data_IF_997392707250
#
_entry.id   IF_997392707250
#
_cell.length_a   1.000
_cell.length_b   1.000
_cell.length_c   1.000
_cell.angle_alpha   90.00
_cell.angle_beta   90.00
_cell.angle_gamma   90.00
#
_symmetry.space_group_name_H-M   'P 1'
#
loop_
_entity.id
_entity.type
_entity.pdbx_description
1 polymer ?
#
# COMPACT_ATOMS: atom_id res chain seq x y z
N UNK A 1 -23.91 3.44 26.35
CA UNK A 1 -22.88 3.40 25.04
C UNK A 1 -22.63 2.25 24.33
N UNK A 2 -22.74 0.79 24.45
CA UNK A 2 -22.50 -0.02 24.28
C UNK A 2 -23.39 -1.13 23.13
N UNK A 3 -24.51 -0.40 22.99
CA UNK A 3 -25.17 -1.09 22.23
C UNK A 3 -25.72 -0.11 20.11
N UNK A 4 -24.94 1.19 20.74
CA UNK A 4 -24.31 2.01 19.56
C UNK A 4 -23.32 1.35 18.74
N UNK A 5 -22.07 0.98 19.55
CA UNK A 5 -20.60 0.32 19.07
C UNK A 5 -21.12 -1.43 18.35
N UNK A 6 -21.72 -1.85 18.52
CA UNK A 6 -22.42 -3.14 18.43
C UNK A 6 -22.92 -3.26 16.98
N UNK A 7 -23.60 -2.21 16.85
CA UNK A 7 -24.43 -1.61 15.39
C UNK A 7 -23.38 -1.63 14.19
N UNK A 8 -23.04 -0.29 14.48
CA UNK A 8 -21.56 -0.28 12.94
C UNK A 8 -20.56 -1.41 12.72
N UNK A 9 -20.24 -2.19 14.23
CA UNK A 9 -18.97 -3.57 13.66
C UNK A 9 -20.08 -4.48 13.36
N UNK A 10 -21.29 -5.05 13.60
CA UNK A 10 -22.25 -5.76 12.71
C UNK A 10 -22.07 -5.46 10.71
N UNK A 11 -22.36 -4.12 10.99
CA UNK A 11 -22.28 -4.02 9.68
C UNK A 11 -20.90 -4.07 8.56
N UNK A 12 -19.79 -3.80 9.58
CA UNK A 12 -18.28 -4.06 8.88
C UNK A 12 -17.99 -5.81 8.70
N UNK A 13 -18.77 -6.40 9.56
CA UNK A 13 -18.33 -7.85 9.26
C UNK A 13 -19.13 -7.82 8.26
N UNK A 14 -20.80 -7.64 8.17
CA UNK A 14 -21.43 -8.29 7.15
C UNK A 14 -20.88 -7.78 5.97
N UNK A 15 -20.82 -6.86 5.88
CA UNK A 15 -19.86 -5.98 4.58
C UNK A 15 -18.86 -7.02 3.78
N UNK A 16 -17.76 -7.26 5.19
CA UNK A 16 -16.82 -8.51 4.69
C UNK A 16 -17.20 -9.60 4.33
N UNK A 17 -18.05 -10.53 5.06
CA UNK A 17 -18.42 -11.65 4.45
C UNK A 17 -19.08 -11.46 3.25
N UNK A 18 -19.92 -10.06 2.56
CA UNK A 18 -20.49 -10.02 1.34
C UNK A 18 -19.46 -9.90 0.22
N UNK A 19 -18.22 -9.06 0.78
CA UNK A 19 -17.11 -8.80 -0.33
C UNK A 19 -16.70 -10.22 -0.64
N UNK A 20 -16.30 -11.23 0.37
CA UNK A 20 -15.60 -12.15 0.05
C UNK A 20 -16.39 -13.24 -0.67
N UNK A 21 -17.38 -13.37 -0.47
CA UNK A 21 -18.31 -14.16 -1.37
C UNK A 21 -18.77 -13.71 -2.56
N UNK A 22 -18.86 -12.50 -2.85
CA UNK A 22 -19.25 -11.80 -3.91
C UNK A 22 -18.00 -12.00 -5.04
N UNK A 23 -16.60 -11.99 -4.36
CA UNK A 23 -15.44 -12.34 -5.20
C UNK A 23 -14.67 -14.04 -4.90
N UNK A 24 -15.75 -14.78 -4.20
CA UNK A 24 -14.88 -16.16 -4.13
C UNK A 24 -14.00 -16.54 -3.16
N UNK A 25 -13.51 -15.41 -2.47
CA UNK A 25 -12.26 -15.33 -1.88
C UNK A 25 -12.48 -15.62 -0.36
N UNK A 26 -11.53 -15.93 0.47
CA UNK A 26 -11.63 -16.12 2.22
C UNK A 26 -10.24 -15.25 2.32
N UNK A 27 -10.57 -14.90 3.37
CA UNK A 27 -9.57 -13.42 3.97
C UNK A 27 -9.84 -13.67 5.67
N UNK A 28 -8.88 -13.04 5.84
CA UNK A 28 -9.03 -13.17 7.76
C UNK A 28 -8.30 -11.69 7.98
N UNK A 29 -8.96 -11.09 8.55
CA UNK A 29 -8.51 -9.72 9.04
C UNK A 29 -7.77 -9.63 10.57
N UNK A 30 -7.38 -10.60 10.66
CA UNK A 30 -6.33 -10.82 12.24
C UNK A 30 -7.10 -10.73 13.44
N UNK A 31 -6.41 -10.50 14.39
CA UNK A 31 -7.27 -10.43 15.38
C UNK A 31 -7.81 -8.82 16.15
N UNK A 32 -7.27 -7.72 15.78
CA UNK A 32 -7.68 -6.59 15.35
C UNK A 32 -8.61 -6.69 14.10
N UNK A 33 -9.47 -5.47 14.65
CA UNK A 33 -10.75 -5.05 13.62
C UNK A 33 -10.59 -4.41 12.29
N UNK A 34 -9.21 -3.57 12.02
CA UNK A 34 -8.65 -2.62 11.53
C UNK A 34 -8.97 -3.03 9.82
N UNK A 35 -8.63 -4.29 9.48
CA UNK A 35 -8.80 -4.76 8.05
C UNK A 35 -10.25 -4.39 7.71
N UNK A 36 -10.66 -4.50 8.52
CA UNK A 36 -12.53 -4.32 8.22
C UNK A 36 -12.76 -3.37 7.07
N UNK A 37 -12.14 -2.23 8.00
CA UNK A 37 -12.26 -1.03 7.02
C UNK A 37 -11.60 -1.00 5.83
N UNK A 38 -10.33 -1.06 5.83
CA UNK A 38 -9.49 -1.47 4.23
C UNK A 38 -10.21 -2.36 3.03
N UNK A 39 -10.62 -3.02 3.49
CA UNK A 39 -11.30 -3.88 2.91
C UNK A 39 -12.38 -3.35 1.91
N UNK A 40 -13.13 -2.47 2.70
CA UNK A 40 -13.87 -1.70 1.86
C UNK A 40 -13.57 -0.66 1.65
N UNK A 41 -12.35 0.10 1.68
CA UNK A 41 -12.07 1.03 1.06
C UNK A 41 -11.06 0.82 -0.41
N UNK A 42 -10.96 -0.49 -0.81
CA UNK A 42 -10.20 -1.55 -1.46
C UNK A 42 -11.08 -2.13 -2.53
N UNK A 43 -12.54 -2.97 -1.76
CA UNK A 43 -13.30 -3.65 -3.01
C UNK A 43 -14.66 -2.70 -3.45
N UNK A 44 -14.94 -1.87 -1.91
CA UNK A 44 -16.40 -1.62 -2.90
C UNK A 44 -15.88 0.02 -2.37
N UNK A 45 -15.04 0.92 -2.03
CA UNK A 45 -14.39 2.31 -2.36
C UNK A 45 -14.11 2.60 -3.66
N UNK A 46 -13.15 0.89 -4.06
CA UNK A 46 -12.34 1.21 -5.41
C UNK A 46 -10.92 2.76 -4.92
N UNK A 47 -10.84 2.72 -3.74
CA UNK A 47 -9.60 3.79 -3.68
C UNK A 47 -8.46 3.68 -4.35
N UNK A 48 -8.23 2.72 -5.26
CA UNK A 48 -6.79 2.47 -6.00
C UNK A 48 -7.00 1.88 -7.83
N UNK A 49 -8.77 2.36 -7.69
CA UNK A 49 -8.98 1.68 -9.36
C UNK A 49 -8.67 2.94 -10.01
N UNK A 50 -8.26 3.99 -10.26
CA UNK A 50 -8.13 4.97 -10.84
C UNK A 50 -7.04 4.67 -11.73
N UNK A 51 -6.88 4.51 -13.01
CA UNK A 51 -5.47 4.06 -13.87
C UNK A 51 -4.81 2.55 -13.25
N UNK A 52 -6.08 1.84 -12.53
CA UNK A 52 -5.37 0.73 -12.37
C UNK A 52 -5.48 -0.45 -14.14
N UNK A 53 -4.29 -1.12 -14.20
CA UNK A 53 -4.79 -1.92 -15.34
C UNK A 53 -5.19 -3.34 -15.19
N UNK A 54 -6.42 -2.74 -15.31
CA UNK A 54 -7.66 -4.00 -15.33
C UNK A 54 -7.86 -4.57 -16.86
N UNK A 55 -7.80 -5.97 -16.57
CA UNK A 55 -7.88 -7.08 -17.17
C UNK A 55 -6.44 -7.34 -18.27
N UNK A 56 -5.47 -6.41 -18.06
CA UNK A 56 -4.14 -6.25 -18.18
C UNK A 56 -2.53 -7.49 -17.82
N UNK A 57 -2.36 -7.77 -18.64
CA UNK A 57 -1.13 -8.55 -17.83
C UNK A 57 0.03 -7.88 -17.61
N UNK A 58 -0.26 -7.19 -16.69
CA UNK A 58 0.53 -6.32 -16.13
C UNK A 58 1.79 -6.94 -14.56
N UNK A 59 2.89 -5.93 -14.48
CA UNK A 59 3.17 -6.13 -13.05
C UNK A 59 2.92 -5.06 -12.13
N UNK A 60 2.57 -5.62 -10.89
CA UNK A 60 2.22 -4.75 -10.02
C UNK A 60 2.80 -5.07 -8.90
N UNK A 61 3.48 -3.62 -8.49
CA UNK A 61 4.31 -3.49 -7.04
C UNK A 61 3.03 -2.66 -6.00
N UNK A 62 3.03 -3.93 -4.68
CA UNK A 62 1.95 -3.32 -3.40
C UNK A 62 3.04 -2.81 -2.20
N UNK A 63 3.25 -1.95 -1.99
CA UNK A 63 4.21 -1.67 -0.96
C UNK A 63 3.37 -1.07 0.40
N UNK A 64 3.72 -1.59 1.41
CA UNK A 64 2.34 -1.52 2.47
C UNK A 64 1.42 -2.60 2.23
N UNK A 65 1.22 -3.66 2.02
CA UNK A 65 0.43 -4.59 1.57
C UNK A 65 -0.57 -4.96 2.77
N UNK A 66 0.10 -4.85 4.00
CA UNK A 66 -0.77 -4.95 5.03
C UNK A 66 -1.15 -6.36 5.21
N UNK A 67 -2.51 -6.66 4.85
CA UNK A 67 -2.98 -8.10 4.65
C UNK A 67 -3.11 -8.04 3.67
N UNK A 68 -2.85 -8.13 2.82
CA UNK A 68 -3.20 -8.27 1.28
C UNK A 68 -4.28 -7.87 0.60
N UNK A 69 -5.47 -6.69 1.07
CA UNK A 69 -6.34 -7.09 0.73
C UNK A 69 -5.93 -6.31 -0.82
N UNK A 70 -5.64 -5.11 -1.02
CA UNK A 70 -5.14 -4.93 -2.26
C UNK A 70 -4.49 -5.57 -3.73
N UNK A 71 -3.48 -6.54 -3.41
CA UNK A 71 -2.84 -7.51 -3.77
C UNK A 71 -3.61 -8.63 -4.28
N UNK A 72 -4.69 -9.20 -3.45
CA UNK A 72 -5.93 -9.62 -3.71
C UNK A 72 -7.18 -9.23 -5.07
N UNK A 73 -7.37 -7.57 -4.18
CA UNK A 73 -8.17 -7.36 -5.49
C UNK A 73 -7.43 -7.01 -6.52
N UNK A 74 -5.76 -6.70 -7.01
CA UNK A 74 -5.06 -7.01 -7.86
C UNK A 74 -5.05 -8.13 -8.82
N UNK A 75 -4.88 -9.31 -7.99
CA UNK A 75 -4.82 -10.69 -8.84
C UNK A 75 -6.46 -10.71 -9.60
N UNK A 76 -7.26 -10.65 -8.56
CA UNK A 76 -8.53 -10.72 -9.52
C UNK A 76 -9.33 -10.07 -10.23
N UNK A 77 -8.79 -8.59 -10.61
CA UNK A 77 -9.00 -7.69 -11.57
C UNK A 77 -8.01 -7.35 -12.76
N UNK A 78 -6.43 -7.82 -12.46
CA UNK A 78 -5.48 -7.96 -13.39
C UNK A 78 -6.03 -8.74 -14.46
N UNK A 79 -5.55 -8.79 -15.40
CA UNK A 79 -4.98 -9.58 -16.54
C UNK A 79 -4.36 -11.41 -15.70
N UNK A 80 -4.79 -12.69 -16.51
CA UNK A 80 -4.59 -13.50 -15.68
C UNK A 80 -3.02 -14.18 -16.06
N UNK A 81 -2.26 -13.88 -16.30
CA UNK A 81 -0.79 -13.67 -16.16
C UNK A 81 -0.06 -12.32 -15.67
N UNK A 82 -0.76 -11.09 -15.25
CA UNK A 82 -0.27 -10.49 -14.33
C UNK A 82 0.52 -10.82 -12.90
N UNK A 83 1.12 -10.33 -12.85
CA UNK A 83 2.04 -10.82 -11.17
C UNK A 83 2.19 -9.70 -10.55
N UNK A 84 2.24 -9.68 -8.83
CA UNK A 84 1.77 -9.12 -8.17
C UNK A 84 2.37 -9.20 -7.47
N UNK A 85 3.75 -8.47 -7.21
CA UNK A 85 4.72 -8.15 -5.82
C UNK A 85 4.14 -6.97 -4.68
N UNK A 86 4.29 -8.23 -3.52
CA UNK A 86 3.45 -7.59 -2.13
C UNK A 86 4.45 -7.73 -1.48
N UNK A 87 4.80 -5.90 -0.77
CA UNK A 87 5.93 -6.08 0.09
C UNK A 87 5.25 -5.38 1.51
N UNK A 88 5.55 -6.21 2.70
CA UNK A 88 5.32 -6.02 4.01
C UNK A 88 6.20 -6.24 4.99
N UNK A 89 6.47 -5.12 5.87
CA UNK A 89 7.43 -5.27 6.32
C UNK A 89 7.27 -6.41 8.14
N UNK A 90 5.85 -6.17 9.01
CA UNK A 90 5.44 -6.54 10.12
C UNK A 90 5.27 -8.17 9.72
N UNK A 91 6.10 -8.62 10.79
CA UNK A 91 6.27 -9.93 10.88
C UNK A 91 4.66 -10.77 11.04
N UNK A 92 3.81 -10.08 12.22
CA UNK A 92 2.31 -9.88 11.81
C UNK A 92 1.61 -10.22 11.09
N UNK A 93 1.20 -8.80 10.05
CA UNK A 93 0.66 -8.63 9.01
C UNK A 93 1.31 -9.54 7.77
N UNK A 94 2.46 -9.52 7.44
CA UNK A 94 3.16 -10.56 6.13
C UNK A 94 2.79 -12.05 6.67
N UNK A 95 2.16 -12.50 8.29
CA UNK A 95 1.89 -14.09 7.92
C UNK A 95 0.35 -14.02 8.07
N UNK A 96 -0.53 -12.88 7.73
CA UNK A 96 -1.75 -13.19 7.69
C UNK A 96 -2.18 -12.77 6.27
N UNK A 97 -1.18 -11.52 5.41
CA UNK A 97 -0.58 -11.86 4.09
C UNK A 97 -1.01 -12.91 3.41
N UNK A 98 0.04 -13.38 3.49
CA UNK A 98 0.01 -15.19 2.98
C UNK A 98 -0.90 -16.19 3.48
N UNK A 99 -1.38 -15.85 4.82
CA UNK A 99 -3.03 -16.78 4.84
C UNK A 99 -3.81 -16.39 3.97
N UNK A 100 -4.26 -15.31 3.49
CA UNK A 100 -5.11 -14.58 2.88
C UNK A 100 -4.67 -14.99 1.62
N UNK A 101 -4.27 -14.98 0.76
CA UNK A 101 -2.84 -15.58 0.08
C UNK A 101 -3.88 -16.84 -0.78
N UNK A 102 -3.22 -17.66 0.55
CA UNK A 102 -3.68 -19.03 0.13
C UNK A 102 -4.97 -19.51 0.70
N UNK A 103 -5.13 -19.17 1.24
CA UNK A 103 -6.81 -19.19 1.62
C UNK A 103 -8.19 -18.45 0.21
N UNK A 104 -7.43 -17.50 -0.15
CA UNK A 104 -8.23 -17.18 -1.55
C UNK A 104 -8.02 -17.64 -3.02
N UNK A 105 -6.66 -18.73 -2.59
CA UNK A 105 -6.27 -19.50 -3.86
C UNK A 105 -5.62 -18.64 -5.07
N UNK A 106 -4.87 -17.56 -5.05
CA UNK A 106 -4.88 -16.35 -5.96
C UNK A 106 -2.94 -17.02 -5.83
N UNK A 107 -2.95 -17.55 -7.17
CA UNK A 107 -1.60 -18.00 -7.46
C UNK A 107 -0.33 -16.86 -8.01
N UNK A 108 -1.08 -15.59 -8.99
CA UNK A 108 0.15 -14.70 -9.19
C UNK A 108 0.34 -13.57 -8.61
N UNK A 109 0.24 -14.03 -6.37
CA UNK A 109 0.97 -12.73 -5.71
C UNK A 109 1.84 -13.54 -4.69
N UNK A 110 3.00 -12.46 -4.97
CA UNK A 110 4.33 -12.54 -4.48
C UNK A 110 4.55 -12.09 -3.21
N UNK A 111 4.67 -12.53 -1.92
CA UNK A 111 4.72 -11.94 -1.29
C UNK A 111 6.46 -11.56 -0.06
N UNK A 112 6.36 -10.48 -0.35
CA UNK A 112 7.91 -10.46 0.28
C UNK A 112 7.88 -9.90 1.98
N UNK A 113 8.54 -10.30 2.75
CA UNK A 113 8.74 -9.42 4.01
C UNK A 113 10.09 -8.87 3.82
N UNK A 114 10.05 -7.31 3.63
CA UNK A 114 10.42 -6.21 3.30
C UNK A 114 9.94 -5.15 4.20
N UNK A 115 10.92 -3.79 4.39
CA UNK A 115 10.32 -2.30 4.30
C UNK A 115 10.75 -1.76 3.02
N UNK A 116 10.46 -1.29 2.20
CA UNK A 116 10.54 -0.31 1.13
C UNK A 116 11.21 0.98 1.77
N UNK A 117 12.63 1.56 1.45
CA UNK A 117 12.74 3.08 1.78
C UNK A 117 14.13 3.44 0.81
N UNK A 118 14.29 4.67 1.49
CA UNK A 118 15.46 5.25 0.64
C UNK A 118 16.67 4.36 1.07
N UNK A 119 17.25 3.09 1.70
CA UNK A 119 18.06 2.75 1.81
C UNK A 119 17.88 0.88 2.48
N UNK A 120 19.13 0.06 1.96
CA UNK A 120 19.10 -1.23 2.03
C UNK A 120 19.88 -1.66 3.15
N UNK A 121 19.51 -2.18 4.13
CA UNK A 121 19.72 -2.65 5.67
C UNK A 121 18.69 -3.50 6.53
N UNK A 122 19.09 -2.70 7.80
CA UNK A 122 17.99 -3.39 8.43
C UNK A 122 17.26 -2.05 9.38
N UNK A 123 16.21 -2.24 9.07
CA UNK A 123 15.06 -0.33 10.22
C UNK A 123 14.58 -1.63 11.18
N UNK A 124 14.27 0.16 12.11
CA UNK A 124 12.99 0.19 13.16
C UNK A 124 12.19 0.31 12.63
N UNK A 125 10.93 -0.69 12.63
CA UNK A 125 9.62 -0.40 11.97
C UNK A 125 8.80 -0.37 13.91
N UNK A 126 8.52 0.90 13.77
CA UNK A 126 7.72 1.39 15.00
C UNK A 126 6.55 0.86 14.69
N UNK A 127 5.84 0.04 15.26
CA UNK A 127 4.33 -0.69 15.96
C UNK A 127 3.30 0.22 16.41
N UNK A 128 2.59 0.56 15.33
CA UNK A 128 1.41 1.31 16.03
C UNK A 128 0.73 0.72 16.95
N UNK A 129 -0.39 1.82 17.64
CA UNK A 129 -1.49 1.12 18.44
C UNK A 129 -2.56 -0.32 17.75
N UNK A 130 -2.67 0.24 16.47
CA UNK A 130 -3.04 -0.56 15.82
C UNK A 130 -2.35 -0.84 14.71
N UNK A 131 -2.69 -2.15 13.28
CA UNK A 131 -1.84 -3.01 12.28
C UNK A 131 -1.66 -2.33 11.84
N UNK A 132 -1.04 -0.43 11.46
CA UNK A 132 -0.43 0.82 10.59
C UNK A 132 0.69 0.56 11.58
N UNK A 133 1.52 0.50 10.26
CA UNK A 133 3.08 0.48 11.08
C UNK A 133 3.62 1.11 10.18
N UNK A 134 4.97 1.75 11.05
CA UNK A 134 5.71 3.29 10.07
C UNK A 134 6.86 2.98 10.23
N UNK A 135 7.84 3.20 9.42
CA UNK A 135 9.42 3.92 9.69
C UNK A 135 9.88 5.25 10.57
N UNK A 136 8.96 5.67 10.74
CA UNK A 136 9.02 6.92 11.20
C UNK A 136 8.10 6.74 12.65
N UNK A 137 8.82 7.30 13.36
CA UNK A 137 7.86 7.46 14.77
C UNK A 137 7.01 8.56 14.91
N UNK A 138 6.10 7.75 15.64
CA UNK A 138 4.73 8.92 16.23
C UNK A 138 4.57 9.04 17.32
N UNK A 139 5.31 10.25 18.28
CA UNK A 139 5.34 11.33 19.33
C UNK A 139 6.52 10.67 20.13
N UNK A 140 6.15 11.09 21.63
CA UNK A 140 7.54 10.87 22.55
C UNK A 140 7.49 9.88 23.27
N UNK A 141 5.82 9.07 23.47
CA UNK A 141 5.92 7.51 24.19
C UNK A 141 6.69 6.63 23.82
N UNK A 142 6.66 5.45 24.99
CA UNK A 142 7.11 4.56 24.61
C UNK A 142 6.36 3.37 23.70
N UNK A 143 7.01 3.32 22.09
CA UNK A 143 6.50 2.41 21.45
C UNK A 143 7.57 1.25 21.14
N UNK A 144 6.73 0.37 20.86
CA UNK A 144 7.52 -1.36 20.15
C UNK A 144 7.74 -1.09 19.01
N UNK A 145 9.05 -1.48 18.58
CA UNK A 145 9.47 -1.72 17.53
C UNK A 145 9.88 -3.22 17.47
N UNK A 146 9.81 -3.88 15.42
CA UNK A 146 10.05 -4.46 15.45
C UNK A 146 11.19 -4.40 14.34
N UNK A 147 12.78 -5.48 14.44
CA UNK A 147 13.32 -4.89 13.45
C UNK A 147 13.07 -5.97 12.15
N UNK A 148 12.99 -5.07 10.81
CA UNK A 148 13.07 -5.52 10.08
C UNK A 148 14.04 -5.26 8.73
N UNK A 149 14.11 -6.35 7.85
CA UNK A 149 14.73 -6.12 6.58
C UNK A 149 14.02 -4.63 5.19
N UNK A 150 15.09 -4.31 5.17
CA UNK A 150 15.08 -2.88 4.47
C UNK A 150 15.48 -3.45 3.08
N UNK A 151 14.83 -2.85 1.80
CA UNK A 151 15.20 -3.02 0.97
C UNK A 151 15.14 -1.24 -0.02
N UNK A 152 15.80 -0.98 -1.07
CA UNK A 152 14.92 0.55 -2.00
C UNK A 152 14.39 -0.10 -2.74
N UNK A 153 13.55 0.22 -3.71
CA UNK A 153 12.52 0.00 -4.47
C UNK A 153 13.26 -0.63 -6.08
N UNK A 154 14.42 -0.10 -6.39
CA UNK A 154 15.53 -0.62 -7.33
C UNK A 154 15.93 -2.24 -6.54
N UNK A 155 16.56 -2.14 -5.47
CA UNK A 155 16.91 -3.70 -5.27
C UNK A 155 15.69 -4.50 -5.03
N UNK A 156 14.37 -4.20 -4.56
CA UNK A 156 13.30 -5.39 -4.87
C UNK A 156 13.38 -5.64 -6.65
N UNK A 157 12.96 -4.73 -7.37
CA UNK A 157 13.42 -4.78 -8.97
C UNK A 157 13.83 -5.49 -9.18
N UNK A 158 15.69 -5.84 -9.10
CA UNK A 158 16.31 -6.46 -9.33
C UNK A 158 16.86 -7.58 -8.98
N UNK A 159 15.84 -8.12 -7.25
CA UNK A 159 15.83 -8.76 -6.42
C UNK A 159 14.51 -9.87 -7.23
N UNK A 160 13.61 -9.24 -7.94
CA UNK A 160 12.63 -10.33 -8.13
C UNK A 160 12.48 -9.97 -9.56
N UNK A 161 13.95 -9.35 -10.45
CA UNK A 161 14.14 -9.54 -12.37
C UNK A 161 13.01 -8.70 -12.82
N UNK A 162 12.78 -7.81 -12.53
CA UNK A 162 11.31 -7.24 -12.97
C UNK A 162 12.38 -5.58 -13.76
N UNK A 163 11.93 -5.75 -15.40
CA UNK A 163 12.19 -4.70 -16.05
C UNK A 163 11.21 -3.54 -15.94
N UNK A 164 9.88 -3.83 -15.58
CA UNK A 164 8.94 -2.60 -15.91
C UNK A 164 7.93 -3.18 -14.80
N UNK A 165 7.34 -1.72 -14.07
CA UNK A 165 6.07 -1.77 -13.41
C UNK A 165 5.07 -0.94 -13.66
N UNK A 166 4.16 -1.69 -14.53
CA UNK A 166 2.66 -0.90 -15.01
C UNK A 166 2.07 -0.11 -13.69
N UNK A 167 1.95 -0.29 -12.65
CA UNK A 167 1.23 -0.20 -11.61
C UNK A 167 2.00 -0.28 -10.49
N UNK A 168 2.43 0.52 -9.47
CA UNK A 168 2.78 0.88 -8.27
C UNK A 168 1.86 1.58 -6.91
N UNK A 169 1.67 0.96 -6.19
CA UNK A 169 0.68 1.31 -4.90
C UNK A 169 1.70 1.58 -3.84
N UNK A 170 1.56 3.15 -3.53
CA UNK A 170 2.75 2.92 -2.02
C UNK A 170 1.39 3.30 -1.36
N UNK A 171 1.35 3.06 0.23
CA UNK A 171 0.65 3.50 1.52
C UNK A 171 1.32 2.31 2.80
N UNK A 172 2.54 3.50 2.58
CA UNK A 172 3.25 2.82 3.99
C UNK A 172 3.54 3.90 4.94
N UNK A 173 2.56 4.70 5.73
CA UNK A 173 2.61 5.33 6.78
C UNK A 173 3.86 6.45 6.82
N UNK A 174 4.03 7.21 5.61
CA UNK A 174 5.13 7.81 5.89
C UNK A 174 6.22 7.69 4.65
N UNK A 175 7.25 6.44 4.75
CA UNK A 175 7.93 5.74 3.54
C UNK A 175 7.85 6.35 2.48
N UNK A 176 7.13 6.66 1.84
CA UNK A 176 6.49 7.48 0.06
C UNK A 176 7.49 8.50 -0.11
N UNK A 177 7.51 9.58 0.88
CA UNK A 177 8.76 10.54 0.59
C UNK A 177 9.63 10.00 0.04
N UNK A 178 10.71 9.11 1.24
CA UNK A 178 12.10 8.94 1.19
C UNK A 178 12.00 8.21 -0.26
N UNK A 179 11.08 7.44 -0.57
CA UNK A 179 10.80 6.35 -1.62
C UNK A 179 10.88 7.24 -2.93
N UNK A 180 10.27 8.00 -2.95
CA UNK A 180 9.78 8.83 -4.34
C UNK A 180 11.10 9.58 -4.24
N UNK A 181 11.06 10.98 -3.19
CA UNK A 181 12.04 12.31 -3.17
C UNK A 181 13.54 11.35 -3.71
N UNK A 182 13.90 10.46 -3.77
CA UNK A 182 15.11 9.99 -3.90
C UNK A 182 15.19 9.34 -5.12
N UNK A 183 14.33 8.28 -5.40
CA UNK A 183 14.25 8.23 -6.89
C UNK A 183 14.32 9.04 -7.83
N UNK A 184 15.39 8.65 -8.93
CA UNK A 184 15.37 8.98 -9.87
C UNK A 184 15.46 8.77 -11.25
N UNK A 185 15.86 8.98 -12.04
CA UNK A 185 15.53 8.95 -13.49
C UNK A 185 15.27 7.18 -13.88
N UNK A 186 16.36 6.26 -13.67
CA UNK A 186 16.38 5.06 -13.68
C UNK A 186 15.44 4.18 -13.11
N UNK A 187 15.04 4.88 -12.39
CA UNK A 187 13.78 4.03 -11.26
C UNK A 187 12.21 4.77 -12.03
N UNK A 188 12.07 5.69 -11.71
CA UNK A 188 11.16 6.49 -12.29
C UNK A 188 10.49 6.15 -13.63
N UNK A 189 11.66 5.93 -14.57
CA UNK A 189 10.96 5.36 -16.06
C UNK A 189 10.88 4.07 -15.84
N UNK A 190 11.04 3.07 -14.97
CA UNK A 190 10.57 2.06 -15.34
C UNK A 190 9.00 1.89 -14.77
N UNK A 191 8.49 2.57 -14.39
CA UNK A 191 7.21 2.60 -14.13
C UNK A 191 5.97 3.79 -14.65
N UNK A 192 5.14 3.02 -14.51
CA UNK A 192 4.26 3.57 -15.92
C UNK A 192 2.92 4.40 -14.94
N UNK A 193 2.21 4.24 -13.95
CA UNK A 193 1.70 4.60 -13.12
C UNK A 193 2.06 4.24 -11.79
N UNK A 194 1.89 5.14 -10.62
CA UNK A 194 2.08 5.19 -9.68
C UNK A 194 0.95 5.82 -8.54
N UNK A 195 0.20 5.08 -7.46
CA UNK A 195 -1.15 5.67 -6.89
C UNK A 195 -0.30 5.59 -5.66
N UNK A 196 -0.83 6.72 -4.80
CA UNK A 196 -0.16 6.83 -3.86
C UNK A 196 -1.07 7.65 -2.49
N UNK A 197 -1.10 6.99 -1.64
CA UNK A 197 -1.45 7.28 -0.17
C UNK A 197 -1.08 7.80 0.58
N UNK A 198 -0.44 9.66 0.26
CA UNK A 198 0.30 9.49 1.29
C UNK A 198 0.45 10.51 3.10
N UNK A 199 1.33 10.56 3.87
CA UNK A 199 0.93 10.50 5.08
C UNK A 199 1.81 11.46 5.72
N UNK A 200 1.17 12.80 6.11
CA UNK A 200 2.17 13.94 6.92
C UNK A 200 2.97 13.87 8.05
N UNK A 201 4.05 14.02 7.47
CA UNK A 201 5.10 13.73 8.91
C UNK A 201 5.34 14.81 9.37
N UNK A 202 4.76 15.91 9.21
CA UNK A 202 4.90 17.04 10.08
C UNK A 202 6.49 18.00 9.50
N UNK A 203 6.84 17.40 8.60
CA UNK A 203 8.01 18.10 7.84
C UNK A 203 7.92 18.74 6.54
N UNK A 204 8.67 20.32 6.83
CA UNK A 204 8.62 20.81 5.55
C UNK A 204 8.51 20.09 3.69
N UNK A 205 9.85 19.64 4.15
CA UNK A 205 9.90 19.02 2.97
C UNK A 205 8.99 17.56 2.00
N UNK A 206 7.99 17.04 3.41
CA UNK A 206 7.77 15.94 3.27
C UNK A 206 6.16 16.57 2.77
N UNK A 207 5.83 16.91 1.60
CA UNK A 207 4.32 17.58 1.24
C UNK A 207 3.81 16.45 0.07
N UNK A 208 2.71 16.37 -0.35
CA UNK A 208 2.15 15.74 -1.53
C UNK A 208 2.33 16.44 -2.85
N UNK A 209 2.63 18.19 -2.90
CA UNK A 209 2.90 18.48 -3.25
C UNK A 209 4.48 18.49 -3.75
N UNK A 210 5.24 18.26 -3.11
CA UNK A 210 6.70 17.81 -2.94
C UNK A 210 6.73 16.40 -3.97
N UNK A 211 5.69 15.83 -3.74
CA UNK A 211 6.13 14.38 -4.43
C UNK A 211 5.44 14.64 -5.94
N UNK A 212 4.18 15.64 -5.85
CA UNK A 212 3.61 15.74 -6.96
C UNK A 212 4.31 16.91 -8.06
N UNK A 213 5.44 17.32 -7.76
CA UNK A 213 6.46 18.25 -8.28
C UNK A 213 7.69 17.19 -8.90
N UNK A 214 7.67 16.41 -7.73
CA UNK A 214 9.21 15.86 -8.13
C UNK A 214 8.51 14.70 -9.33
N UNK A 215 7.43 14.00 -8.99
CA UNK A 215 7.09 13.27 -10.39
C UNK A 215 6.70 13.54 -11.26
N UNK A 216 6.42 14.85 -11.65
CA UNK A 216 6.46 15.58 -13.02
C UNK A 216 7.50 16.10 -13.73
N UNK A 217 8.45 16.24 -13.12
CA UNK A 217 9.98 16.74 -12.83
C UNK A 217 10.66 15.79 -14.08
N UNK A 218 10.02 14.12 -13.50
CA UNK A 218 10.27 12.96 -14.26
C UNK A 218 9.66 12.38 -15.06
N UNK A 219 8.42 13.11 -15.80
CA UNK A 219 8.14 13.14 -16.97
C UNK A 219 6.28 12.66 -16.48
N UNK A 220 5.90 12.64 -15.57
CA UNK A 220 4.53 11.94 -15.28
C UNK A 220 3.58 12.96 -15.37
N UNK A 221 2.13 12.71 -15.52
CA UNK A 221 1.21 13.82 -15.15
C UNK A 221 0.50 13.24 -13.74
N UNK A 222 -0.01 14.52 -13.07
CA UNK A 222 -0.76 14.29 -12.09
C UNK A 222 -2.32 14.07 -12.25
N UNK A 223 -2.95 12.62 -12.56
CA UNK A 223 -3.73 12.50 -13.19
C UNK A 223 -4.90 12.73 -11.54
N UNK A 224 -4.55 12.71 -10.35
CA UNK A 224 -5.35 12.85 -9.18
C UNK A 224 -4.38 13.61 -8.19
N UNK A 225 -5.11 14.51 -7.55
CA UNK A 225 -4.17 15.35 -6.21
C UNK A 225 -5.62 15.44 -5.33
N UNK A 226 -5.80 14.97 -4.11
CA UNK A 226 -6.24 15.04 -3.38
C UNK A 226 -5.89 14.88 -1.59
N UNK A 227 -6.37 16.23 -1.25
CA UNK A 227 -5.43 16.38 -0.06
C UNK A 227 -6.27 16.80 1.62
N UNK A 228 -6.63 16.11 2.93
CA UNK A 228 -7.65 17.01 3.54
C UNK A 228 -6.57 17.21 5.25
N UNK A 229 -7.51 17.88 5.52
CA UNK A 229 -6.99 18.37 7.06
C UNK A 229 -7.28 16.86 7.48
N UNK A 230 -6.57 16.14 8.28
CA UNK A 230 -7.09 14.83 9.17
C UNK A 230 -7.13 15.67 10.53
N UNK A 231 -8.22 15.13 11.56
CA UNK A 231 -8.40 15.49 13.24
C UNK A 231 -7.00 15.43 14.20
N UNK A 232 -5.79 15.42 13.21
CA UNK A 232 -4.65 15.63 14.00
C UNK A 232 -4.12 16.95 13.31
N UNK A 233 -4.12 17.83 12.42
CA UNK A 233 -3.34 18.57 11.79
C UNK A 233 -2.22 17.94 10.90
N UNK A 234 -2.68 16.57 10.21
CA UNK A 234 -1.93 16.14 9.30
C UNK A 234 -2.45 15.85 8.22
N UNK A 235 -1.25 16.83 7.17
CA UNK A 235 -1.87 16.28 5.56
C UNK A 235 -1.99 14.67 5.23
N UNK A 236 -2.89 14.42 4.77
CA UNK A 236 -2.92 12.81 4.49
C UNK A 236 -3.75 12.97 2.93
N UNK A 237 -3.54 12.25 2.25
CA UNK A 237 -4.07 12.70 0.86
C UNK A 237 -3.52 11.43 -0.41
N UNK A 238 -4.48 11.60 -1.30
CA UNK A 238 -4.10 10.35 -2.73
C UNK A 238 -3.43 11.29 -3.78
N UNK A 239 -2.67 10.65 -4.47
CA UNK A 239 -1.55 11.16 -5.55
C UNK A 239 -1.86 9.93 -6.52
N UNK A 240 -2.28 10.34 -7.78
CA UNK A 240 -2.50 9.56 -8.81
C UNK A 240 -1.22 10.37 -9.89
N UNK A 241 -0.25 9.58 -10.53
CA UNK A 241 0.99 10.15 -11.19
C UNK A 241 0.79 9.01 -12.22
N UNK A 242 0.62 9.38 -13.94
CA UNK A 242 1.09 7.96 -14.94
C UNK A 242 1.68 8.64 -15.85
N UNK A 243 2.32 8.17 -16.84
CA UNK A 243 2.67 8.05 -17.99
C UNK A 243 1.48 7.71 -19.38
N UNK A 244 0.66 6.97 -18.49
CA UNK A 244 -0.44 6.74 -19.55
C UNK A 244 -0.98 7.47 -20.36
N UNK A 245 -1.25 8.77 -20.19
CA UNK A 245 -1.67 9.57 -20.99
C UNK A 245 -0.74 10.48 -22.23
N UNK A 246 0.79 10.04 -22.17
CA UNK A 246 1.28 10.57 -23.46
C UNK A 246 1.74 9.69 -24.10
#
# INVERSE_FOLDING_TARGET
MLKKITGKLGGFRASFRRICRANGIQLSYGLQKDGLGVLQEVFAARNYADYFPFYEDSVIVDVGAHYGYFSIFASLNAGPEATIISVEPSQHNYHILRRNIRDSKVENVYPIRAAISDQSGEAELYLGRHENHSLFREGDGPVETEKVRSITLDTLLQEQDIEEVDFLKLDCEGAEYPILLEAGHSLLDRITTISIEFHDLKREEYTGLALARHLREHGFEIAKFTHGPTIRDKNYGFLIATKALQ
#
